data_IF_598834838934
#
_entry.id   IF_598834838934
#
_cell.length_a   1.000
_cell.length_b   1.000
_cell.length_c   1.000
_cell.angle_alpha   90.00
_cell.angle_beta   90.00
_cell.angle_gamma   90.00
#
_symmetry.space_group_name_H-M   'P 1'
#
loop_
_entity.id
_entity.type
_entity.pdbx_description
1 polymer ?
#
# COMPACT_ATOMS: atom_id res chain seq x y z
N UNK A 1 -9.78 2.20 -11.38
CA UNK A 1 -9.72 1.11 -11.75
C UNK A 1 -8.63 0.42 -10.47
N UNK A 2 -9.42 -0.65 -10.14
CA UNK A 2 -8.80 -1.45 -9.24
C UNK A 2 -7.85 -2.66 -9.41
N UNK A 3 -6.54 -2.41 -8.82
CA UNK A 3 -5.75 -4.39 -9.32
C UNK A 3 -5.55 -4.72 -7.46
N UNK A 4 -6.03 -5.85 -7.52
CA UNK A 4 -5.82 -6.98 -6.61
C UNK A 4 -4.97 -7.85 -6.11
N UNK A 5 -3.85 -7.74 -5.96
CA UNK A 5 -2.58 -9.05 -5.66
C UNK A 5 -2.67 -9.73 -4.25
N UNK A 6 -3.59 -10.83 -4.41
CA UNK A 6 -3.74 -12.01 -3.07
C UNK A 6 -2.23 -12.57 -2.95
N UNK A 7 -1.60 -12.10 -1.97
CA UNK A 7 -0.84 -12.99 -0.89
C UNK A 7 -0.91 -14.27 0.13
N UNK A 8 -1.26 -15.46 -1.24
CA UNK A 8 -1.57 -16.69 -0.35
C UNK A 8 -0.48 -17.40 0.41
N UNK A 9 -0.66 -17.14 1.99
CA UNK A 9 0.41 -17.87 2.81
C UNK A 9 0.23 -19.05 3.43
N UNK A 10 1.27 -20.25 3.24
CA UNK A 10 0.99 -21.33 4.34
C UNK A 10 0.09 -22.72 3.02
N UNK A 11 0.19 -24.08 4.01
CA UNK A 11 -0.47 -25.08 3.36
C UNK A 11 -1.88 -24.98 3.34
N UNK A 12 -2.44 -23.87 3.84
CA UNK A 12 -3.69 -24.09 3.87
C UNK A 12 -4.27 -22.81 2.79
N UNK A 13 -4.18 -22.45 2.06
CA UNK A 13 -4.50 -21.49 1.06
C UNK A 13 -5.47 -21.99 0.57
N UNK A 14 -6.63 -21.54 0.12
CA UNK A 14 -7.54 -21.63 -0.79
C UNK A 14 -7.26 -21.45 -2.09
N UNK A 15 -6.45 -22.29 -2.96
CA UNK A 15 -6.17 -21.57 -4.01
C UNK A 15 -7.33 -21.38 -5.25
N UNK A 16 -8.33 -21.82 -5.19
CA UNK A 16 -9.33 -21.80 -5.96
C UNK A 16 -10.09 -20.38 -5.91
N UNK A 17 -9.83 -19.93 -4.42
CA UNK A 17 -10.50 -18.49 -4.04
C UNK A 17 -9.72 -17.36 -4.75
N UNK A 18 -8.07 -17.81 -4.33
CA UNK A 18 -7.10 -17.05 -5.01
C UNK A 18 -6.91 -16.99 -6.45
N UNK A 19 -7.18 -17.94 -6.98
CA UNK A 19 -7.13 -17.80 -8.55
C UNK A 19 -8.35 -17.31 -9.20
N UNK A 20 -9.72 -17.24 -8.10
CA UNK A 20 -10.71 -16.50 -8.85
C UNK A 20 -10.56 -14.95 -8.47
N UNK A 21 -9.83 -14.36 -7.43
CA UNK A 21 -9.78 -12.83 -7.73
C UNK A 21 -8.74 -12.75 -8.33
N UNK A 22 -7.48 -13.22 -8.69
CA UNK A 22 -6.12 -13.71 -9.70
C UNK A 22 -7.05 -13.40 -11.26
N UNK A 23 -8.41 -14.31 -11.74
CA UNK A 23 -8.85 -14.15 -13.01
C UNK A 23 -9.92 -12.53 -12.85
N UNK A 24 -9.89 -11.73 -12.39
CA UNK A 24 -11.05 -10.86 -12.37
C UNK A 24 -10.31 -9.85 -13.49
N UNK A 25 -9.18 -9.63 -13.29
CA UNK A 25 -8.19 -8.74 -13.79
C UNK A 25 -6.96 -8.92 -14.69
N UNK A 26 -6.29 -8.92 -15.88
CA UNK A 26 -5.26 -9.41 -16.37
C UNK A 26 -4.02 -8.24 -15.21
N UNK A 27 -3.93 -7.67 -14.60
CA UNK A 27 -2.83 -6.99 -13.74
C UNK A 27 -3.34 -7.39 -12.33
N UNK A 28 -3.51 -8.46 -12.16
CA UNK A 28 -4.10 -8.82 -10.79
C UNK A 28 -2.55 -9.82 -11.30
N UNK A 29 -2.00 -10.64 -10.00
CA UNK A 29 -1.27 -10.80 -10.03
C UNK A 29 -1.13 -11.50 -8.94
N UNK A 30 -1.27 -13.02 -8.23
CA UNK A 30 -1.02 -13.85 -6.86
C UNK A 30 0.16 -14.01 -6.71
N UNK A 31 0.50 -13.98 -4.86
CA UNK A 31 2.15 -14.82 -4.44
C UNK A 31 1.56 -15.75 -4.32
N UNK A 32 1.59 -17.03 -3.98
CA UNK A 32 1.72 -18.22 -3.03
C UNK A 32 2.62 -18.58 -2.68
N UNK A 33 2.94 -18.40 -0.97
CA UNK A 33 4.10 -18.43 -0.71
C UNK A 33 4.17 -20.22 0.73
N UNK A 34 4.79 -20.71 0.69
CA UNK A 34 4.60 -22.03 1.82
C UNK A 34 4.42 -21.37 3.47
N UNK A 35 5.43 -20.52 3.73
CA UNK A 35 5.02 -19.56 4.89
C UNK A 35 5.38 -18.62 4.80
N UNK A 36 4.78 -17.51 6.12
CA UNK A 36 5.31 -16.12 6.36
C UNK A 36 7.03 -15.90 6.15
N UNK A 37 7.58 -16.83 6.35
CA UNK A 37 9.03 -16.30 6.56
C UNK A 37 9.91 -16.00 5.12
N UNK A 38 8.89 -16.68 3.90
CA UNK A 38 9.05 -16.54 2.83
C UNK A 38 8.70 -15.31 1.72
N UNK A 39 7.75 -13.89 2.75
CA UNK A 39 7.48 -12.76 2.46
C UNK A 39 8.86 -11.95 2.30
N UNK A 40 9.94 -12.52 3.23
CA UNK A 40 10.97 -11.74 3.20
C UNK A 40 12.04 -11.97 1.90
N UNK A 41 12.15 -13.20 1.78
CA UNK A 41 12.74 -14.05 0.33
C UNK A 41 12.21 -13.30 -1.07
N UNK A 42 11.04 -13.22 -0.87
CA UNK A 42 10.07 -12.70 -2.21
C UNK A 42 9.80 -11.24 -2.12
N UNK A 43 10.79 -10.25 -0.87
CA UNK A 43 10.32 -9.04 -0.85
C UNK A 43 10.49 -7.93 -1.79
N UNK A 44 11.68 -8.13 -2.78
CA UNK A 44 12.41 -7.15 -3.80
C UNK A 44 11.14 -7.71 -4.73
N UNK A 45 10.93 -8.54 -5.19
CA UNK A 45 9.86 -9.34 -6.26
C UNK A 45 8.32 -8.51 -6.11
N UNK A 46 7.56 -8.49 -4.73
CA UNK A 46 6.58 -8.60 -4.50
C UNK A 46 6.56 -6.52 -4.42
N UNK A 47 7.83 -6.03 -4.20
CA UNK A 47 7.84 -4.60 -3.67
C UNK A 47 7.84 -4.12 -5.43
N UNK A 48 8.85 -4.43 -6.07
CA UNK A 48 9.15 -4.34 -7.84
C UNK A 48 7.68 -4.85 -8.14
N UNK A 49 6.93 -5.38 -7.95
CA UNK A 49 5.72 -5.96 -9.26
C UNK A 49 4.45 -4.82 -8.56
N UNK A 50 4.23 -4.36 -7.44
CA UNK A 50 3.67 -3.22 -6.47
C UNK A 50 4.18 -2.10 -7.26
N UNK A 51 5.62 -1.28 -7.80
CA UNK A 51 6.11 0.18 -8.32
C UNK A 51 5.58 0.01 -9.40
N UNK A 52 5.89 -1.56 -10.22
CA UNK A 52 5.23 -1.56 -11.85
C UNK A 52 3.63 -0.85 -12.18
N UNK A 53 2.80 -1.23 -11.04
CA UNK A 53 1.56 -1.15 -10.75
C UNK A 53 1.46 0.39 -10.75
N UNK A 54 2.56 1.34 -10.45
CA UNK A 54 2.29 2.48 -9.91
C UNK A 54 2.13 3.61 -10.97
N UNK A 55 1.63 4.19 -11.29
CA UNK A 55 1.18 4.90 -12.83
C UNK A 55 2.63 5.71 -12.48
N UNK A 56 3.24 6.06 -13.64
CA UNK A 56 4.40 6.79 -14.21
C UNK A 56 3.49 8.67 -13.99
N UNK A 57 4.10 8.76 -12.80
CA UNK A 57 4.30 10.54 -12.75
C UNK A 57 4.65 11.20 -14.43
N UNK A 58 3.51 11.97 -15.34
CA UNK A 58 3.87 12.65 -15.64
C UNK A 58 5.44 13.52 -16.30
N UNK A 59 5.87 13.00 -17.63
CA UNK A 59 6.99 14.20 -17.44
C UNK A 59 7.38 15.29 -17.19
N UNK A 60 8.00 15.70 -16.53
CA UNK A 60 8.31 17.23 -16.52
C UNK A 60 8.50 17.43 -18.00
N UNK A 61 7.28 18.67 -17.87
CA UNK A 61 7.24 19.51 -19.22
C UNK A 61 8.77 20.36 -19.07
N UNK A 62 8.97 20.44 -20.08
CA UNK A 62 10.37 21.38 -19.93
C UNK A 62 10.15 22.37 -20.06
N UNK A 63 10.41 23.70 -18.84
CA UNK A 63 9.96 24.91 -19.13
C UNK A 63 10.86 25.46 -20.69
N UNK A 64 10.17 26.55 -21.15
CA UNK A 64 11.06 27.30 -22.28
C UNK A 64 11.79 27.92 -21.70
N UNK A 65 13.15 27.89 -23.05
CA UNK A 65 14.54 28.86 -22.14
C UNK A 65 13.99 30.13 -22.14
N UNK A 66 13.87 30.39 -20.77
CA UNK A 66 13.64 31.74 -20.22
C UNK A 66 15.14 32.71 -20.42
N UNK A 67 14.68 33.71 -21.36
CA UNK A 67 15.94 34.20 -21.29
C UNK A 67 16.35 35.34 -20.19
N UNK A 68 17.53 35.36 -19.75
CA UNK A 68 18.09 35.73 -18.70
C UNK A 68 18.65 37.10 -19.10
N UNK A 69 17.33 38.02 -18.37
CA UNK A 69 17.57 39.58 -17.85
C UNK A 69 17.90 40.31 -17.40
N UNK A 70 19.27 40.81 -17.14
CA UNK A 70 19.72 41.18 -16.37
C UNK A 70 19.69 42.44 -15.32
N UNK A 71 18.74 42.98 -14.38
CA UNK A 71 19.14 43.95 -13.40
C UNK A 71 18.80 43.76 -12.08
N UNK A 72 20.06 44.29 -11.20
CA UNK A 72 20.29 44.96 -10.49
C UNK A 72 18.94 44.42 -8.48
N UNK A 73 19.41 44.72 -7.43
CA UNK A 73 19.39 44.04 -6.43
C UNK A 73 18.34 44.73 -5.67
N UNK A 74 17.66 43.71 -5.13
CA UNK A 74 17.50 43.90 -3.31
C UNK A 74 15.34 43.47 -3.55
N UNK A 75 15.15 43.45 -2.21
CA UNK A 75 13.81 42.79 -1.65
C UNK A 75 13.09 41.32 -1.50
N UNK A 76 13.47 40.57 -0.60
CA UNK A 76 12.08 39.64 0.01
C UNK A 76 11.13 39.06 -0.18
N UNK A 77 11.27 38.18 -0.52
CA UNK A 77 10.10 37.00 -0.38
C UNK A 77 9.48 36.39 -1.06
N UNK A 78 9.90 35.40 -1.83
CA UNK A 78 9.23 34.48 -3.09
C UNK A 78 9.34 32.64 -2.24
N UNK A 79 8.31 32.51 -1.36
CA UNK A 79 8.33 31.13 -1.45
C UNK A 79 8.20 30.51 -2.92
N UNK A 80 9.16 29.63 -3.13
CA UNK A 80 9.17 29.21 -4.38
C UNK A 80 8.22 27.81 -4.29
N UNK A 81 7.18 28.11 -4.72
CA UNK A 81 6.02 27.04 -5.22
C UNK A 81 6.41 26.87 -6.46
N UNK A 82 7.94 26.22 -6.58
CA UNK A 82 8.07 25.33 -7.47
C UNK A 82 6.85 24.51 -8.40
N UNK A 83 6.63 24.14 -9.26
CA UNK A 83 5.30 23.90 -10.30
C UNK A 83 5.14 22.30 -9.52
N UNK A 84 3.97 22.71 -9.09
CA UNK A 84 3.24 21.75 -8.37
C UNK A 84 3.00 20.41 -9.55
N UNK A 85 3.80 19.06 -9.24
CA UNK A 85 4.19 17.97 -10.07
C UNK A 85 2.70 17.53 -10.10
N UNK A 86 1.91 17.53 -11.25
CA UNK A 86 0.42 16.83 -11.14
C UNK A 86 0.99 15.49 -10.71
N UNK A 87 0.51 15.67 -9.44
CA UNK A 87 1.02 14.17 -9.01
C UNK A 87 0.30 13.14 -8.85
N UNK A 88 0.21 12.04 -9.93
CA UNK A 88 -0.91 11.39 -9.64
C UNK A 88 -1.08 10.60 -7.62
N UNK A 89 -2.19 10.91 -7.31
CA UNK A 89 -2.63 10.35 -6.12
C UNK A 89 -3.11 8.80 -6.65
N UNK A 90 -2.54 8.07 -5.90
CA UNK A 90 -2.47 6.36 -5.90
C UNK A 90 -2.94 6.45 -4.20
N UNK A 91 -4.11 5.45 -4.44
CA UNK A 91 -4.96 4.72 -3.11
C UNK A 91 -4.40 3.58 -3.20
N UNK A 92 -3.96 2.95 -2.04
CA UNK A 92 -3.59 1.83 -1.74
C UNK A 92 -4.37 1.24 -0.46
N UNK A 93 -4.54 0.37 -0.53
CA UNK A 93 -5.53 -1.02 0.90
C UNK A 93 -4.56 -1.98 1.29
N UNK A 94 -4.75 -1.67 2.16
CA UNK A 94 -3.62 -3.48 2.98
C UNK A 94 -4.98 -4.12 3.44
N UNK A 95 -4.73 -5.08 3.18
CA UNK A 95 -5.92 -6.35 3.72
C UNK A 95 -5.55 -7.79 3.96
N UNK A 96 -4.86 -7.45 5.83
CA UNK A 96 -4.65 -8.37 6.91
C UNK A 96 -5.58 -9.33 7.12
N UNK A 97 -5.38 -10.83 6.62
CA UNK A 97 -5.74 -11.76 7.52
C UNK A 97 -5.18 -12.02 9.10
N UNK A 98 -6.33 -11.73 10.33
CA UNK A 98 -5.96 -11.92 11.68
C UNK A 98 -6.41 -13.14 12.29
N UNK A 99 -6.48 -14.08 11.56
CA UNK A 99 -7.38 -14.75 12.07
C UNK A 99 -6.71 -15.89 12.98
N UNK A 100 -7.12 -17.04 13.80
CA UNK A 100 -6.75 -17.80 14.25
C UNK A 100 -5.76 -19.11 13.65
N UNK A 101 -6.11 -19.02 12.50
CA UNK A 101 -5.54 -20.40 11.11
C UNK A 101 -4.10 -19.41 11.41
N UNK A 102 -4.12 -18.22 11.30
CA UNK A 102 -2.83 -17.50 10.90
C UNK A 102 -1.80 -17.51 12.21
N UNK A 103 -2.53 -17.11 13.29
CA UNK A 103 -2.13 -16.43 14.68
C UNK A 103 -1.35 -15.59 14.59
N UNK A 104 -0.99 -15.01 16.28
CA UNK A 104 -0.63 -13.83 16.33
C UNK A 104 0.97 -13.90 15.85
N UNK A 105 1.55 -14.94 16.17
CA UNK A 105 3.46 -15.03 15.74
C UNK A 105 3.14 -14.22 13.87
N UNK A 106 2.68 -15.23 13.76
CA UNK A 106 2.31 -14.91 12.04
C UNK A 106 1.72 -13.32 11.35
N UNK A 107 0.61 -13.61 12.04
CA UNK A 107 0.04 -12.29 12.07
C UNK A 107 0.94 -11.17 11.92
N UNK A 108 1.90 -10.86 13.34
CA UNK A 108 3.22 -10.16 13.37
C UNK A 108 4.09 -10.07 12.48
N UNK A 109 4.78 -10.91 11.98
CA UNK A 109 5.40 -10.87 10.81
C UNK A 109 4.62 -10.74 9.38
N UNK A 110 3.42 -10.57 9.07
CA UNK A 110 2.79 -10.14 8.20
C UNK A 110 2.43 -8.55 8.07
N UNK A 111 2.49 -7.79 9.78
CA UNK A 111 2.02 -7.02 9.66
C UNK A 111 3.62 -5.98 9.64
N UNK A 112 4.65 -6.25 10.41
CA UNK A 112 5.87 -5.80 9.53
C UNK A 112 6.53 -6.27 8.78
N UNK A 113 5.97 -6.91 7.67
CA UNK A 113 6.30 -7.19 6.10
C UNK A 113 5.73 -6.02 5.69
N UNK A 114 4.28 -5.71 6.12
CA UNK A 114 3.10 -4.10 5.30
C UNK A 114 4.35 -3.21 5.84
N UNK A 115 4.26 -2.79 7.07
CA UNK A 115 5.18 -1.86 7.74
C UNK A 115 6.70 -1.50 6.45
N UNK A 116 7.30 -2.48 6.63
CA UNK A 116 8.25 -2.50 5.46
C UNK A 116 8.05 -2.38 4.03
N UNK A 117 6.93 -2.40 2.98
CA UNK A 117 6.51 -2.23 2.25
C UNK A 117 6.22 -0.74 1.95
N UNK A 118 4.99 -0.08 3.09
CA UNK A 118 4.76 1.15 3.45
C UNK A 118 6.43 2.06 4.10
N UNK A 119 7.20 1.70 4.42
CA UNK A 119 8.04 2.86 4.50
C UNK A 119 8.85 3.18 3.10
N UNK A 120 8.65 2.15 2.06
CA UNK A 120 9.41 2.39 0.75
C UNK A 120 8.34 3.41 -0.27
N UNK A 121 6.96 3.87 0.15
CA UNK A 121 5.53 4.38 -0.63
C UNK A 121 6.26 5.78 -0.58
N UNK A 122 5.78 6.72 -1.41
CA UNK A 122 5.59 7.98 -1.18
C UNK A 122 4.42 8.46 -0.24
N UNK A 123 4.18 8.51 1.19
CA UNK A 123 2.80 8.55 1.49
C UNK A 123 2.55 9.81 2.00
N UNK A 124 1.64 10.61 1.64
CA UNK A 124 0.95 11.61 1.65
C UNK A 124 -0.02 12.25 1.30
N UNK A 125 -0.90 13.23 1.60
CA UNK A 125 -1.75 13.87 1.42
C UNK A 125 -2.26 14.19 -0.39
N UNK A 126 -1.03 14.49 -1.12
CA UNK A 126 -0.86 14.52 -2.52
C UNK A 126 0.29 13.42 -3.45
N UNK A 127 0.20 12.52 -2.90
CA UNK A 127 0.91 11.68 -3.49
C UNK A 127 0.44 9.73 -3.45
N UNK A 128 0.88 8.74 -1.81
CA UNK A 128 0.31 7.74 -1.37
C UNK A 128 -0.72 8.21 -0.61
N UNK A 129 -2.26 7.45 -0.81
CA UNK A 129 -2.58 7.09 0.50
C UNK A 129 -3.13 6.01 1.07
N UNK A 130 -2.80 5.42 2.07
CA UNK A 130 -3.02 4.14 2.57
C UNK A 130 -4.29 4.17 3.75
N UNK A 131 -4.64 2.89 3.34
CA UNK A 131 -5.89 2.04 4.12
C UNK A 131 -5.22 0.85 4.39
N UNK A 132 -5.54 0.39 5.90
CA UNK A 132 -5.13 -0.29 6.92
C UNK A 132 -6.50 -1.24 7.14
N UNK A 133 -6.80 -2.19 6.63
CA UNK A 133 -7.46 -3.47 7.12
C UNK A 133 -6.95 -4.59 7.77
N UNK A 134 -7.94 -5.22 8.91
CA UNK A 134 -7.42 -6.67 9.41
C UNK A 134 -9.09 -7.18 9.28
N UNK A 135 -8.62 -8.04 8.69
CA UNK A 135 -9.90 -9.27 8.71
C UNK A 135 -9.76 -10.29 9.40
N UNK A 136 -11.09 -10.89 9.81
CA UNK A 136 -11.24 -13.02 10.08
C UNK A 136 -12.66 -12.80 10.26
N UNK A 137 -13.94 -13.25 10.69
CA UNK A 137 -14.84 -12.71 10.31
C UNK A 137 -15.86 -11.69 10.26
N UNK A 138 -15.19 -10.91 11.22
CA UNK A 138 -15.41 -8.93 10.83
C UNK A 138 -14.48 -8.75 10.34
N UNK A 139 -14.48 -7.17 10.13
CA UNK A 139 -13.23 -6.27 9.10
C UNK A 139 -13.35 -4.92 10.31
N UNK A 140 -11.91 -4.96 10.44
CA UNK A 140 -11.52 -3.71 11.44
C UNK A 140 -10.45 -2.83 10.95
N UNK A 141 -11.26 -1.90 10.42
CA UNK A 141 -10.34 -0.28 9.72
C UNK A 141 -9.00 -0.28 10.69
N UNK A 142 -7.97 -0.50 10.81
CA UNK A 142 -6.94 0.04 11.41
C UNK A 142 -5.89 1.60 11.11
N UNK A 143 -6.12 1.94 10.28
CA UNK A 143 -6.16 2.88 9.53
C UNK A 143 -6.97 3.51 8.48
N UNK A 144 -7.17 4.62 7.74
CA UNK A 144 -7.73 5.23 6.58
C UNK A 144 -7.38 6.34 5.59
N UNK A 145 -7.35 6.54 4.75
CA UNK A 145 -6.91 7.49 4.23
C UNK A 145 -8.27 8.43 4.10
N UNK A 146 -9.47 8.14 4.66
CA UNK A 146 -10.39 9.71 4.82
C UNK A 146 -10.08 10.43 5.80
N UNK A 147 -8.99 10.43 6.19
CA UNK A 147 -8.62 11.41 7.58
C UNK A 147 -7.20 12.01 7.26
N UNK A 148 -6.81 13.02 7.52
CA UNK A 148 -5.31 13.87 7.05
C UNK A 148 -4.10 12.42 7.46
N UNK A 149 -3.35 12.20 6.43
CA UNK A 149 -2.35 11.20 7.14
C UNK A 149 -0.51 11.66 6.60
N UNK A 150 0.22 11.34 7.62
CA UNK A 150 1.72 11.74 7.30
C UNK A 150 1.53 9.91 6.92
N UNK A 151 3.11 9.91 6.24
CA UNK A 151 4.14 8.71 6.44
C UNK A 151 4.15 8.47 8.00
N UNK A 152 4.52 8.85 8.83
CA UNK A 152 4.72 8.66 9.89
C UNK A 152 3.39 8.42 10.88
N UNK A 153 2.66 8.96 10.95
CA UNK A 153 1.32 8.34 11.72
C UNK A 153 0.81 7.18 11.09
N UNK A 154 0.94 6.68 9.42
CA UNK A 154 0.25 5.99 9.43
C UNK A 154 1.58 4.58 9.42
N UNK A 155 2.54 5.00 9.72
CA UNK A 155 3.39 3.65 10.02
C UNK A 155 3.50 3.76 12.09
N UNK A 156 2.94 4.50 12.60
CA UNK A 156 2.86 4.39 13.95
C UNK A 156 1.58 3.43 14.11
N UNK A 157 0.63 3.81 13.78
CA UNK A 157 -0.77 3.71 13.68
C UNK A 157 -0.75 1.66 13.14
N UNK A 158 0.07 1.83 11.93
CA UNK A 158 0.38 -0.28 11.40
C UNK A 158 1.30 -0.45 12.69
N UNK A 159 2.22 -0.40 13.20
CA UNK A 159 3.25 -1.16 14.76
C UNK A 159 1.98 -1.11 15.98
N UNK A 160 0.76 -0.42 15.93
CA UNK A 160 0.28 -0.45 16.93
C UNK A 160 -1.21 -1.37 16.69
N UNK A 161 -0.91 -2.06 15.59
CA UNK A 161 -2.34 -2.86 15.37
C UNK A 161 -2.21 -4.50 15.58
N UNK A 162 -2.74 -4.57 16.61
CA UNK A 162 -3.18 -5.85 17.51
C UNK A 162 -3.98 -7.00 16.52
N UNK A 163 -3.47 -7.89 16.93
CA UNK A 163 -3.43 -9.45 16.51
C UNK A 163 -5.39 -9.86 16.88
N UNK A 164 -6.03 -9.59 15.89
CA UNK A 164 -7.76 -10.04 16.71
C UNK A 164 -7.90 -11.15 17.15
N UNK A 165 -7.88 -12.12 16.32
CA UNK A 165 -8.45 -13.81 16.40
C UNK A 165 -9.57 -14.06 15.28
N UNK A 166 -9.91 -14.94 15.91
CA UNK A 166 -11.20 -15.84 15.57
C UNK A 166 -11.07 -17.16 14.28
N UNK A 167 -11.73 -17.64 14.83
CA UNK A 167 -12.02 -19.03 14.42
C UNK A 167 -12.43 -19.34 13.32
N UNK A 168 -12.64 -17.83 11.99
CA UNK A 168 -13.20 -18.43 10.53
C UNK A 168 -13.03 -16.97 10.27
N UNK A 169 -12.86 -16.97 8.39
CA UNK A 169 -12.57 -16.07 8.26
C UNK A 169 -14.06 -15.62 7.05
N UNK A 170 -13.66 -14.39 6.46
CA UNK A 170 -14.82 -13.59 5.77
C UNK A 170 -14.00 -12.79 4.68
N UNK A 171 -13.07 -13.41 3.62
CA UNK A 171 -12.43 -12.65 2.98
C UNK A 171 -13.26 -12.07 1.49
N UNK A 172 -14.45 -12.50 1.31
CA UNK A 172 -15.32 -11.77 0.45
C UNK A 172 -16.42 -10.71 1.29
N UNK A 173 -16.00 -10.64 2.10
CA UNK A 173 -16.84 -9.47 3.35
C UNK A 173 -15.65 -8.29 3.19
N UNK A 174 -14.18 -8.42 4.02
CA UNK A 174 -13.28 -7.67 3.53
C UNK A 174 -12.94 -7.17 2.18
N UNK A 175 -12.93 -8.08 1.04
CA UNK A 175 -12.76 -7.31 0.16
C UNK A 175 -13.82 -5.98 -0.82
N UNK A 176 -15.24 -5.97 0.37
CA UNK A 176 -16.34 -4.96 0.28
C UNK A 176 -15.93 -3.84 0.41
N UNK A 177 -15.02 -4.08 1.50
CA UNK A 177 -14.02 -2.52 1.61
C UNK A 177 -13.45 -1.58 0.49
N UNK A 178 -12.80 -2.07 -0.35
CA UNK A 178 -11.85 -2.48 -1.64
C UNK A 178 -12.89 -1.47 -2.50
#
# INVERSE_FOLDING_TARGET
KVVVVPVGIGPHVNLRQVHLIEKQAPENKAFVLSSVDELEQHRDEIISYLCDLAPEAPAPTQPPPVAQVTVGPEHLGVSSLGPKRNSMVLDVVFVLEGSDQIGEANFNRSREFMEAVIQRMDVGQDAIHITVLQYAYTVTVEATFREPQSKGDVLQRVREIRYQGGNSTNTGLALQYV
#
